data_IF_375405256558
#
_entry.id   IF_375405256558
#
_cell.length_a   1.000
_cell.length_b   1.000
_cell.length_c   1.000
_cell.angle_alpha   90.00
_cell.angle_beta   90.00
_cell.angle_gamma   90.00
#
_symmetry.space_group_name_H-M   'P 1'
#
loop_
_entity.id
_entity.type
_entity.pdbx_description
1 polymer ?
#
# COMPACT_ATOMS: atom_id res chain seq x y z
N UNK A 1 0.51 -2.43 -8.88
CA UNK A 1 0.67 -1.57 -7.68
C UNK A 1 2.13 -0.86 -7.59
N UNK A 2 3.17 -1.17 -8.53
CA UNK A 2 4.07 0.24 -8.18
C UNK A 2 4.23 1.24 -8.53
N UNK A 3 3.21 1.69 -10.02
CA UNK A 3 3.54 2.32 -10.68
C UNK A 3 2.07 3.75 -10.36
N UNK A 4 2.09 4.61 -9.94
CA UNK A 4 1.40 5.64 -9.77
C UNK A 4 0.05 5.85 -10.44
N UNK A 5 0.18 5.63 -11.41
CA UNK A 5 -1.27 6.11 -12.18
C UNK A 5 -1.76 5.14 -12.20
N UNK A 6 -1.26 3.73 -12.05
CA UNK A 6 -2.27 2.78 -12.51
C UNK A 6 -2.73 1.97 -10.95
N UNK A 7 -4.50 1.98 -10.95
CA UNK A 7 -4.58 1.60 -9.77
C UNK A 7 -4.62 0.10 -9.32
N UNK A 8 -4.94 -0.57 -8.63
CA UNK A 8 -5.30 -1.86 -8.16
C UNK A 8 -5.88 -2.63 -9.31
N UNK A 9 -7.49 -2.09 -8.95
CA UNK A 9 -8.57 -3.26 -9.34
C UNK A 9 -8.30 -3.48 -11.05
N UNK A 10 -7.82 -2.90 -12.15
CA UNK A 10 -7.15 -3.35 -13.24
C UNK A 10 -6.48 -4.81 -13.40
N UNK A 11 -5.76 -4.74 -12.18
CA UNK A 11 -4.58 -5.73 -12.03
C UNK A 11 -5.52 -6.90 -11.03
N UNK A 12 -6.31 -6.98 -10.60
CA UNK A 12 -6.40 -8.22 -9.57
C UNK A 12 -7.99 -8.47 -10.93
N UNK A 13 -8.64 -7.64 -11.34
CA UNK A 13 -9.48 -8.16 -12.63
C UNK A 13 -8.43 -9.03 -13.68
N UNK A 14 -7.82 -8.10 -14.50
CA UNK A 14 -6.92 -8.97 -15.53
C UNK A 14 -6.43 -9.94 -14.97
N UNK A 15 -5.79 -10.21 -13.96
CA UNK A 15 -4.98 -11.54 -13.28
C UNK A 15 -6.01 -12.50 -13.17
N UNK A 16 -7.54 -12.16 -12.32
CA UNK A 16 -8.08 -12.79 -11.97
C UNK A 16 -8.59 -13.73 -13.81
N UNK A 17 -9.06 -13.04 -14.83
CA UNK A 17 -9.25 -13.86 -15.71
C UNK A 17 -8.41 -14.22 -16.26
N UNK A 18 -7.12 -13.84 -16.57
CA UNK A 18 -6.20 -14.53 -17.48
C UNK A 18 -5.49 -15.76 -16.47
N UNK A 19 -5.56 -15.78 -15.08
CA UNK A 19 -4.66 -17.02 -14.45
C UNK A 19 -6.09 -18.05 -14.03
N UNK A 20 -7.04 -17.64 -14.05
CA UNK A 20 -8.31 -18.43 -13.46
C UNK A 20 -8.57 -19.10 -14.94
N UNK A 21 -8.62 -18.72 -16.12
CA UNK A 21 -8.62 -19.35 -17.32
C UNK A 21 -7.81 -19.96 -17.98
N UNK A 22 -6.54 -19.71 -17.54
CA UNK A 22 -5.58 -20.26 -18.36
C UNK A 22 -4.71 -21.48 -17.34
N UNK A 23 -5.90 -21.92 -16.12
CA UNK A 23 -4.91 -22.54 -14.80
C UNK A 23 -5.32 -24.18 -15.45
N UNK A 24 -4.46 -24.97 -15.71
CA UNK A 24 -4.90 -26.62 -15.48
C UNK A 24 -5.86 -27.41 -14.56
N UNK A 25 -5.30 -26.76 -13.57
CA UNK A 25 -6.22 -27.14 -12.36
C UNK A 25 -7.60 -26.47 -12.24
N UNK A 26 -8.27 -25.79 -12.97
CA UNK A 26 -9.59 -25.35 -13.00
C UNK A 26 -9.70 -24.10 -12.20
N UNK A 27 -10.42 -23.60 -12.77
CA UNK A 27 -11.19 -22.16 -12.36
C UNK A 27 -10.84 -21.75 -10.67
N UNK A 28 -11.22 -22.74 -9.73
CA UNK A 28 -11.07 -22.39 -8.69
C UNK A 28 -9.88 -22.16 -7.93
N UNK A 29 -8.77 -23.46 -8.19
CA UNK A 29 -7.83 -23.18 -8.20
C UNK A 29 -6.77 -22.02 -8.65
N UNK A 30 -7.17 -21.72 -10.30
CA UNK A 30 -6.46 -20.58 -10.67
C UNK A 30 -7.07 -18.74 -9.73
N UNK A 31 -8.26 -19.20 -9.50
CA UNK A 31 -8.41 -17.97 -9.06
C UNK A 31 -7.89 -18.46 -7.41
N UNK A 32 -8.01 -19.13 -6.91
CA UNK A 32 -7.35 -19.11 -5.46
C UNK A 32 -5.27 -18.64 -5.51
N UNK A 33 -4.99 -19.15 -6.97
CA UNK A 33 -3.37 -18.91 -6.89
C UNK A 33 -3.60 -17.19 -7.34
N UNK A 34 -4.59 -16.94 -7.95
CA UNK A 34 -4.49 -15.42 -8.19
C UNK A 34 -5.02 -14.24 -7.15
N UNK A 35 -5.55 -14.50 -6.04
CA UNK A 35 -5.41 -14.25 -4.78
C UNK A 35 -4.33 -14.08 -4.15
N UNK A 36 -3.81 -15.25 -3.64
CA UNK A 36 -2.47 -15.31 -3.19
C UNK A 36 -1.28 -14.51 -4.13
N UNK A 37 -1.31 -14.97 -5.29
CA UNK A 37 -0.19 -13.93 -6.01
C UNK A 37 -0.27 -12.31 -5.62
N UNK A 38 -2.10 -11.73 -5.65
CA UNK A 38 -2.37 -10.10 -5.99
C UNK A 38 -1.63 -9.75 -4.65
N UNK A 39 -2.21 -11.04 -3.59
CA UNK A 39 -1.79 -10.31 -1.98
C UNK A 39 -0.66 -10.14 -2.03
N UNK A 40 0.35 -11.34 -2.27
CA UNK A 40 2.27 -10.61 -1.91
C UNK A 40 2.30 -9.38 -2.93
N UNK A 41 2.34 -9.25 -3.88
CA UNK A 41 2.24 -8.24 -4.77
C UNK A 41 1.58 -6.94 -3.75
N UNK A 42 0.59 -7.41 -3.31
CA UNK A 42 0.50 -5.66 -2.60
C UNK A 42 0.99 -5.49 -1.95
N UNK A 43 1.32 -6.43 -0.80
CA UNK A 43 2.19 -5.99 0.46
C UNK A 43 3.51 -6.20 0.04
N UNK A 44 4.42 -6.78 -1.48
CA UNK A 44 5.74 -6.37 -1.33
C UNK A 44 6.00 -4.82 -2.50
N UNK A 45 4.53 -4.29 -3.04
CA UNK A 45 4.63 -2.82 -3.25
C UNK A 45 4.22 -2.28 -2.57
N UNK A 46 3.46 -2.36 -1.52
CA UNK A 46 3.60 -1.21 -0.36
C UNK A 46 4.86 -0.76 0.89
N UNK A 47 5.66 -2.37 1.15
CA UNK A 47 6.96 -2.30 1.45
C UNK A 47 8.11 -1.76 0.33
N UNK A 48 8.14 -1.84 -0.46
CA UNK A 48 8.91 -0.99 -1.77
C UNK A 48 8.21 0.62 -1.56
N UNK A 49 7.53 0.90 -1.94
CA UNK A 49 6.93 2.01 -1.71
C UNK A 49 6.99 2.81 -0.31
N UNK A 50 6.90 2.30 0.71
CA UNK A 50 7.39 2.49 2.07
C UNK A 50 9.18 2.89 2.15
N UNK A 51 9.74 2.25 1.97
CA UNK A 51 11.28 1.82 2.09
C UNK A 51 12.00 2.31 1.42
N UNK A 52 12.14 2.27 -0.48
CA UNK A 52 12.98 2.16 -1.38
C UNK A 52 12.24 3.67 -1.96
N UNK A 53 11.12 3.90 -1.63
CA UNK A 53 10.54 5.46 -2.48
C UNK A 53 10.78 6.37 -1.30
N UNK A 54 9.48 6.28 0.05
CA UNK A 54 9.41 6.95 0.35
C UNK A 54 10.47 7.66 1.60
N UNK A 55 11.03 6.78 2.18
CA UNK A 55 12.24 7.27 2.91
C UNK A 55 13.78 8.01 2.31
N UNK A 56 13.77 7.53 1.35
CA UNK A 56 14.68 8.31 0.24
C UNK A 56 14.28 9.67 -0.12
N UNK A 57 12.87 9.81 -0.50
CA UNK A 57 12.28 11.10 -0.57
C UNK A 57 12.28 12.00 0.35
N UNK A 58 11.76 11.45 1.47
CA UNK A 58 11.86 11.92 2.83
C UNK A 58 13.01 12.81 3.55
N UNK A 59 14.00 12.16 2.36
CA UNK A 59 15.55 13.12 2.71
C UNK A 59 15.58 14.54 2.20
N UNK A 60 14.26 14.58 1.11
CA UNK A 60 14.49 16.14 0.71
C UNK A 60 13.35 17.13 1.08
N UNK A 61 14.06 18.12 1.69
CA UNK A 61 12.99 19.15 2.30
C UNK A 61 12.26 19.25 1.21
N UNK A 62 12.13 19.79 -0.10
CA UNK A 62 11.35 20.42 -1.16
C UNK A 62 9.73 19.15 -0.95
N UNK A 63 10.52 17.97 -1.47
CA UNK A 63 9.46 16.74 -1.49
C UNK A 63 8.90 16.61 -0.16
N UNK A 64 9.21 16.78 1.14
CA UNK A 64 8.41 16.90 2.52
C UNK A 64 7.63 18.23 2.58
N UNK A 65 8.08 19.41 2.10
CA UNK A 65 7.21 20.42 1.82
C UNK A 65 5.76 20.09 0.85
N UNK A 66 6.43 19.80 -0.28
CA UNK A 66 5.16 19.16 -1.31
C UNK A 66 4.00 18.40 -0.84
N UNK A 67 4.49 17.62 -0.19
CA UNK A 67 3.38 16.52 0.93
C UNK A 67 2.84 16.94 1.92
N UNK A 68 3.31 18.03 2.84
CA UNK A 68 2.74 18.51 3.66
C UNK A 68 2.84 18.43 5.06
N UNK A 69 4.13 17.70 5.52
CA UNK A 69 4.23 16.65 6.42
C UNK A 69 3.94 17.57 7.53
N UNK A 70 3.94 18.98 7.38
CA UNK A 70 3.91 19.74 8.32
C UNK A 70 2.11 20.59 8.94
N UNK A 71 1.97 20.17 7.65
CA UNK A 71 -0.10 20.27 7.81
C UNK A 71 -0.82 19.49 9.25
N UNK A 72 -1.71 19.99 9.60
CA UNK A 72 -2.25 19.37 10.69
C UNK A 72 -3.23 18.16 10.44
N UNK A 73 -3.24 17.95 9.36
CA UNK A 73 -4.09 16.90 8.49
C UNK A 73 -3.04 15.74 8.38
N UNK A 74 -1.35 15.98 8.04
CA UNK A 74 -0.93 15.10 7.89
C UNK A 74 -0.32 14.71 9.34
N UNK A 75 -0.04 15.63 10.21
CA UNK A 75 0.06 15.24 11.69
C UNK A 75 -0.83 14.39 12.36
N UNK A 76 -2.07 14.61 12.27
CA UNK A 76 -3.23 13.94 13.05
C UNK A 76 -3.20 12.27 12.49
N UNK A 77 -2.73 12.10 11.16
CA UNK A 77 -2.96 10.71 10.14
C UNK A 77 -1.34 10.24 10.77
N UNK A 78 -0.12 11.05 10.96
CA UNK A 78 1.27 10.22 11.53
C UNK A 78 0.44 9.64 12.92
N UNK A 79 0.15 10.52 13.90
CA UNK A 79 -0.45 10.05 15.15
C UNK A 79 -1.16 8.79 15.19
N UNK A 80 -2.38 8.65 14.46
CA UNK A 80 -3.11 7.69 14.63
C UNK A 80 -2.41 6.68 13.68
N UNK A 81 -1.30 6.38 12.99
CA UNK A 81 -0.86 5.72 12.39
C UNK A 81 0.47 4.89 13.13
N UNK A 82 0.60 5.81 13.85
CA UNK A 82 2.01 5.34 14.85
C UNK A 82 1.35 4.65 16.24
N UNK A 83 0.55 4.86 16.71
CA UNK A 83 -0.25 3.92 17.64
C UNK A 83 0.11 2.98 17.34
N UNK A 84 1.20 1.99 18.95
CA UNK A 84 0.81 0.42 18.58
C UNK A 84 -0.41 -0.14 18.57
N UNK A 85 -1.04 -1.65 17.91
CA UNK A 85 -1.38 -2.28 17.37
C UNK A 85 -2.47 -1.83 16.16
N UNK A 86 -3.56 -2.41 15.72
CA UNK A 86 -4.50 -2.68 14.96
C UNK A 86 -5.90 -2.33 15.63
N UNK A 87 -6.31 -0.69 14.97
CA UNK A 87 -7.37 0.11 15.06
C UNK A 87 -8.29 0.37 13.36
N UNK A 88 -9.62 0.63 13.84
CA UNK A 88 -10.43 0.81 12.51
C UNK A 88 -10.13 1.97 11.60
N UNK A 89 -9.34 2.57 12.85
CA UNK A 89 -8.88 4.40 12.15
C UNK A 89 -7.78 4.17 11.69
N UNK A 90 -6.51 3.16 11.89
CA UNK A 90 -5.63 2.98 10.87
C UNK A 90 -5.85 2.47 9.70
N UNK A 91 -6.97 0.90 9.75
CA UNK A 91 -7.64 0.30 8.49
C UNK A 91 -7.99 0.94 7.18
N UNK A 92 -8.72 1.98 8.21
CA UNK A 92 -9.58 2.97 6.88
C UNK A 92 -8.54 4.38 6.76
N UNK A 93 -7.01 4.54 7.41
CA UNK A 93 -6.67 5.70 6.85
C UNK A 93 -5.69 4.89 5.58
N UNK A 94 -4.69 3.07 5.70
CA UNK A 94 -4.71 2.75 5.03
C UNK A 94 -5.03 1.92 3.92
N UNK A 95 -6.61 1.56 3.78
CA UNK A 95 -7.01 1.30 2.90
C UNK A 95 -7.78 2.07 2.30
N UNK A 96 -8.28 3.21 2.85
CA UNK A 96 -9.06 4.36 2.38
C UNK A 96 -8.68 5.39 1.09
N UNK A 97 -6.73 5.72 1.40
CA UNK A 97 -6.24 6.16 0.28
C UNK A 97 -5.88 5.76 -0.75
N UNK A 98 -5.34 6.03 -1.63
CA UNK A 98 -4.78 5.25 -3.15
C UNK A 98 -3.18 4.56 -2.27
N UNK A 99 -3.08 3.42 -2.74
CA UNK A 99 -2.42 2.62 -2.40
C UNK A 99 -0.70 3.35 -2.48
N UNK A 100 -0.25 3.70 -3.71
CA UNK A 100 1.24 4.67 -3.77
C UNK A 100 1.36 5.69 -2.81
N UNK A 101 0.54 6.70 -2.86
CA UNK A 101 0.55 8.23 -2.00
C UNK A 101 0.59 7.76 -0.68
N UNK A 102 -0.34 6.50 -0.17
CA UNK A 102 -0.47 6.63 1.35
C UNK A 102 0.56 5.74 1.64
N UNK A 103 1.38 4.49 0.35
CA UNK A 103 2.52 3.74 1.39
C UNK A 103 3.64 5.17 1.00
N UNK A 104 3.83 5.73 0.09
CA UNK A 104 4.91 6.83 0.02
C UNK A 104 5.17 7.94 1.28
N UNK A 105 3.82 8.21 1.19
CA UNK A 105 3.64 9.09 2.52
C UNK A 105 4.12 8.04 3.48
N UNK A 106 3.78 7.48 4.31
CA UNK A 106 4.24 6.39 5.21
C UNK A 106 5.81 6.11 5.11
N UNK A 107 6.62 5.89 4.36
CA UNK A 107 7.70 5.81 4.49
C UNK A 107 8.50 7.72 4.36
N UNK A 108 7.96 8.68 4.04
CA UNK A 108 8.41 10.35 4.32
C UNK A 108 8.15 10.15 5.63
N UNK A 109 7.09 9.62 6.43
CA UNK A 109 6.82 9.41 7.95
C UNK A 109 7.72 8.67 8.69
N UNK A 110 8.68 7.88 8.50
CA UNK A 110 9.32 7.15 9.10
C UNK A 110 8.32 5.56 9.67
N UNK A 111 6.96 5.46 9.22
CA UNK A 111 6.34 5.08 10.03
C UNK A 111 6.37 3.53 10.06
N UNK A 112 6.06 2.89 11.21
CA UNK A 112 6.35 1.23 11.37
C UNK A 112 5.96 0.61 9.87
N UNK A 113 6.52 -0.51 9.25
CA UNK A 113 6.75 -1.14 7.88
C UNK A 113 5.57 -2.01 8.58
N UNK A 114 5.36 -2.82 9.60
CA UNK A 114 4.42 -4.23 9.84
C UNK A 114 3.59 -3.62 10.15
N UNK A 115 2.97 -2.32 11.33
CA UNK A 115 1.84 -2.02 11.40
C UNK A 115 0.99 -1.11 10.00
N UNK A 116 1.75 -0.82 9.14
CA UNK A 116 1.74 -0.41 7.64
C UNK A 116 0.89 -1.47 6.60
N UNK A 117 1.77 -2.73 6.51
CA UNK A 117 1.49 -3.75 6.22
C UNK A 117 -0.01 -4.75 6.63
N UNK A 118 0.19 -5.26 7.99
CA UNK A 118 -1.11 -5.21 8.63
C UNK A 118 -2.52 -4.74 8.20
N UNK A 119 -2.27 -3.34 8.03
CA UNK A 119 -3.74 -2.43 8.09
C UNK A 119 -4.00 -2.17 6.66
N UNK A 120 -3.41 -2.50 5.84
CA UNK A 120 -3.54 -2.22 4.59
C UNK A 120 -3.83 -3.84 3.70
N UNK A 121 -4.10 -5.24 4.70
CA UNK A 121 -4.58 -6.41 4.35
C UNK A 121 -6.16 -6.14 4.42
#
# INVERSE_FOLDING_TARGET
FMLPPVPGPPIYLFGGVVISDACPLGFWRGAAICIALSFSLKLAACAVQQKLIGERLGGSLRVRRAAGVHKPLIRAIEMVLRKPGLSFDKCMILCGGPDWPTSVLAGILRLPLLHCLVGTV
#
